data_IF_952774486104
#
_entry.id   IF_952774486104
#
_cell.length_a   1.000
_cell.length_b   1.000
_cell.length_c   1.000
_cell.angle_alpha   90.00
_cell.angle_beta   90.00
_cell.angle_gamma   90.00
#
_symmetry.space_group_name_H-M   'P 1'
#
loop_
_entity.id
_entity.type
_entity.pdbx_description
1 polymer ?
#
# COMPACT_ATOMS: atom_id res chain seq x y z
N UNK A 1 -28.85 0.67 61.15
CA UNK A 1 -27.46 0.77 61.35
C UNK A 1 -26.73 -0.14 61.29
N UNK A 2 -26.22 -0.63 59.96
CA UNK A 2 -25.16 -1.76 59.98
C UNK A 2 -23.97 -1.13 59.19
N UNK A 3 -22.76 -1.17 59.90
CA UNK A 3 -21.94 -0.59 59.74
C UNK A 3 -20.95 -1.19 58.40
N UNK A 4 -20.98 -1.18 56.81
CA UNK A 4 -20.39 -1.38 56.47
C UNK A 4 -18.86 -1.63 56.54
N UNK A 5 -17.78 -2.53 56.65
CA UNK A 5 -16.59 -2.60 56.90
C UNK A 5 -15.87 -2.74 55.71
N UNK A 6 -14.95 -2.24 56.30
CA UNK A 6 -13.48 -1.45 55.42
C UNK A 6 -12.83 -2.84 54.84
N UNK A 7 -13.24 -4.34 55.14
CA UNK A 7 -13.08 -5.40 54.23
C UNK A 7 -14.02 -5.47 53.05
N UNK A 8 -14.74 -4.97 52.52
CA UNK A 8 -15.78 -5.13 51.61
C UNK A 8 -15.24 -4.29 50.18
N UNK A 9 -14.63 -3.14 50.58
CA UNK A 9 -13.63 -2.40 49.80
C UNK A 9 -12.38 -2.89 49.21
N UNK A 10 -11.67 -4.20 49.53
CA UNK A 10 -10.48 -4.87 49.16
C UNK A 10 -10.90 -6.21 48.54
N UNK A 11 -12.36 -6.74 48.08
CA UNK A 11 -12.40 -7.76 47.88
C UNK A 11 -13.42 -7.78 46.41
N UNK A 12 -13.14 -6.66 45.74
CA UNK A 12 -14.02 -5.92 44.39
C UNK A 12 -12.75 -6.32 42.99
N UNK A 13 -12.41 -7.39 42.83
CA UNK A 13 -11.36 -7.47 41.42
C UNK A 13 -11.78 -5.82 40.78
N UNK A 14 -10.73 -5.40 40.46
CA UNK A 14 -10.64 -3.92 39.53
C UNK A 14 -11.15 -4.53 38.70
N UNK A 15 -12.46 -3.79 37.88
CA UNK A 15 -13.38 -3.88 36.67
C UNK A 15 -12.47 -3.73 35.84
N UNK A 16 -12.46 -4.58 34.67
CA UNK A 16 -12.22 -5.39 33.49
C UNK A 16 -11.98 -3.50 32.69
N UNK A 17 -10.56 -3.84 33.13
CA UNK A 17 -9.87 -2.55 32.16
C UNK A 17 -10.71 -1.92 30.78
N UNK A 18 -10.52 -0.57 31.37
CA UNK A 18 -11.94 0.22 30.54
C UNK A 18 -10.52 0.76 29.92
N UNK A 19 -9.84 -0.03 29.00
CA UNK A 19 -8.86 0.14 27.77
C UNK A 19 -10.33 1.32 27.00
N UNK A 20 -9.95 2.66 27.61
CA UNK A 20 -10.22 3.84 26.39
C UNK A 20 -9.15 3.47 25.46
N UNK A 21 -9.67 2.76 24.17
CA UNK A 21 -9.20 2.78 23.40
C UNK A 21 -9.07 3.56 22.57
N UNK A 22 -7.68 4.78 22.75
CA UNK A 22 -7.46 5.59 21.59
C UNK A 22 -8.08 4.80 20.22
N UNK A 23 -9.56 5.37 19.41
CA UNK A 23 -9.68 4.86 18.29
C UNK A 23 -8.22 4.63 18.14
N UNK A 24 -7.09 3.65 17.10
CA UNK A 24 -6.11 2.98 16.94
C UNK A 24 -6.75 3.71 15.37
N UNK A 25 -6.15 4.68 14.47
CA UNK A 25 -6.53 5.05 13.23
C UNK A 25 -7.02 3.62 12.25
N UNK A 26 -7.90 3.89 12.20
CA UNK A 26 -9.08 1.94 11.57
C UNK A 26 -8.02 2.29 10.14
N UNK A 27 -7.12 2.69 9.62
CA UNK A 27 -6.38 3.21 8.64
C UNK A 27 -5.11 3.02 8.55
N UNK A 28 -4.54 2.51 9.62
CA UNK A 28 -3.27 2.21 9.72
C UNK A 28 -2.48 1.05 9.15
N UNK A 29 -3.50 -0.18 9.04
CA UNK A 29 -3.42 -1.27 8.67
C UNK A 29 -3.29 -1.19 6.95
N UNK A 30 -3.80 -0.19 6.49
CA UNK A 30 -4.72 -0.51 4.86
C UNK A 30 -3.52 0.82 4.53
N UNK A 31 -3.03 1.47 5.43
CA UNK A 31 -2.02 2.39 4.56
C UNK A 31 -0.38 1.68 4.35
N UNK A 32 -0.05 0.52 5.79
CA UNK A 32 0.90 -0.45 5.68
C UNK A 32 0.91 -0.97 4.36
N UNK A 33 -0.50 -1.68 3.88
CA UNK A 33 -0.52 -2.45 2.97
C UNK A 33 -0.15 -2.08 1.41
N UNK A 34 -0.90 -1.19 1.52
CA UNK A 34 -0.59 0.18 -0.08
C UNK A 34 0.54 0.27 0.48
N UNK A 35 1.59 1.11 0.97
CA UNK A 35 3.01 1.53 0.87
C UNK A 35 3.67 0.02 0.63
N UNK A 36 3.08 -1.35 1.22
CA UNK A 36 3.98 -2.36 0.71
C UNK A 36 3.18 -2.81 -0.92
N UNK A 37 2.14 -2.44 -1.45
CA UNK A 37 1.62 -2.96 -2.73
C UNK A 37 3.03 -2.12 -3.70
N UNK A 38 2.71 -1.02 -3.42
CA UNK A 38 3.68 0.37 -4.23
C UNK A 38 4.98 -0.20 -4.35
N UNK A 39 5.55 -0.42 -3.20
CA UNK A 39 7.19 -0.91 -3.41
C UNK A 39 6.89 -2.41 -4.34
N UNK A 40 6.03 -3.15 -4.07
CA UNK A 40 6.07 -4.92 -4.91
C UNK A 40 5.73 -4.43 -6.44
N UNK A 41 5.26 -3.10 -6.07
CA UNK A 41 4.89 -2.86 -7.84
C UNK A 41 6.18 -2.41 -8.35
N UNK A 42 7.00 -1.38 -7.49
CA UNK A 42 7.65 -0.34 -8.24
C UNK A 42 9.06 -1.87 -8.09
N UNK A 43 9.57 -2.59 -7.62
CA UNK A 43 9.78 -3.98 -7.74
C UNK A 43 10.14 -4.85 -8.33
N UNK A 44 8.38 -5.40 -9.07
CA UNK A 44 8.50 -6.09 -10.09
C UNK A 44 8.48 -5.42 -11.22
N UNK A 45 7.95 -3.99 -11.07
CA UNK A 45 8.95 -3.18 -12.73
C UNK A 45 9.63 -3.50 -13.39
N UNK A 46 10.61 -3.23 -11.91
CA UNK A 46 11.90 -3.20 -12.36
C UNK A 46 12.58 -4.56 -12.82
N UNK A 47 12.37 -5.79 -12.13
CA UNK A 47 12.92 -6.83 -12.18
C UNK A 47 12.10 -7.41 -13.51
N UNK A 48 10.87 -7.35 -13.93
CA UNK A 48 10.34 -7.80 -15.38
C UNK A 48 10.97 -7.24 -16.50
N UNK A 49 11.36 -5.37 -16.62
CA UNK A 49 11.59 -4.88 -17.07
C UNK A 49 13.05 -5.64 -17.67
N UNK A 50 14.29 -5.81 -16.53
CA UNK A 50 15.20 -6.25 -16.17
C UNK A 50 15.32 -8.19 -17.26
N UNK A 51 14.41 -8.88 -17.00
CA UNK A 51 14.35 -10.34 -17.33
C UNK A 51 13.69 -10.03 -18.76
N UNK A 52 12.65 -9.17 -19.05
CA UNK A 52 11.94 -9.27 -20.18
C UNK A 52 12.58 -8.33 -21.30
N UNK A 53 12.83 -7.10 -21.01
CA UNK A 53 13.96 -6.17 -22.13
C UNK A 53 15.02 -5.93 -22.21
N UNK A 54 15.70 -6.40 -20.86
CA UNK A 54 17.10 -6.44 -20.40
C UNK A 54 17.39 -5.10 -20.31
N UNK A 55 16.22 -4.29 -19.78
CA UNK A 55 16.67 -2.80 -19.66
C UNK A 55 17.26 -2.87 -18.11
N UNK A 56 17.61 -1.55 -17.83
CA UNK A 56 18.08 -1.32 -16.62
C UNK A 56 16.98 -1.69 -15.14
N UNK A 57 17.59 -2.18 -14.00
CA UNK A 57 16.54 -2.35 -12.98
C UNK A 57 16.28 -1.01 -12.31
N UNK A 58 17.06 0.01 -12.94
CA UNK A 58 16.96 1.39 -11.90
C UNK A 58 16.43 2.05 -13.03
N UNK A 59 15.63 1.66 -14.41
CA UNK A 59 14.97 2.98 -14.90
C UNK A 59 13.91 3.20 -13.90
N UNK A 60 13.47 2.54 -13.55
CA UNK A 60 11.62 2.96 -12.99
C UNK A 60 11.51 3.99 -11.92
N UNK A 61 12.77 4.05 -11.41
CA UNK A 61 13.14 5.04 -10.61
C UNK A 61 13.42 5.85 -11.08
N UNK A 62 14.14 6.08 -12.10
CA UNK A 62 14.61 7.76 -12.35
C UNK A 62 13.06 7.93 -13.56
N UNK A 63 12.05 7.31 -14.33
CA UNK A 63 10.75 7.35 -14.25
C UNK A 63 10.07 8.13 -13.51
N UNK A 64 10.05 7.43 -12.19
CA UNK A 64 9.44 7.68 -11.67
C UNK A 64 9.77 9.27 -10.47
N UNK A 65 11.06 9.62 -10.45
CA UNK A 65 11.87 10.83 -9.48
C UNK A 65 11.42 11.82 -11.07
N UNK A 66 11.68 11.85 -12.00
CA UNK A 66 11.28 12.55 -13.08
C UNK A 66 9.36 13.24 -13.20
N UNK A 67 9.15 12.81 -11.91
CA UNK A 67 7.83 13.69 -12.06
C UNK A 67 7.67 14.79 -11.00
N UNK A 68 9.35 14.69 -10.48
CA UNK A 68 9.13 15.82 -9.40
C UNK A 68 10.42 16.68 -9.73
N UNK A 69 11.54 16.02 -10.61
CA UNK A 69 12.75 16.33 -11.00
C UNK A 69 12.51 17.24 -12.33
N UNK A 70 11.71 16.96 -13.32
CA UNK A 70 11.51 16.55 -14.09
C UNK A 70 12.31 15.81 -14.95
N UNK A 71 12.01 16.29 -17.02
CA UNK A 71 12.52 15.10 -17.62
C UNK A 71 13.94 15.07 -17.36
N UNK A 72 15.04 15.54 -17.42
CA UNK A 72 16.06 16.22 -16.67
C UNK A 72 16.81 14.56 -16.26
N UNK A 73 15.80 14.50 -15.18
CA UNK A 73 16.27 13.10 -14.62
C UNK A 73 15.85 11.72 -14.92
N UNK A 74 15.71 11.88 -16.45
CA UNK A 74 16.09 10.80 -17.14
C UNK A 74 17.48 10.50 -18.36
N UNK A 75 18.40 11.28 -17.97
CA UNK A 75 19.51 11.53 -18.61
C UNK A 75 20.37 11.32 -17.70
N UNK A 76 21.41 10.17 -16.98
CA UNK A 76 21.31 9.41 -18.10
C UNK A 76 20.26 8.56 -17.41
N UNK A 77 19.51 7.44 -17.78
CA UNK A 77 18.53 7.03 -17.76
C UNK A 77 19.06 5.15 -17.09
N UNK A 78 18.67 4.87 -15.90
CA UNK A 78 18.75 3.22 -15.46
C UNK A 78 20.23 3.41 -15.29
N UNK A 79 20.81 4.63 -14.57
CA UNK A 79 22.18 4.52 -14.13
C UNK A 79 21.61 4.42 -12.60
N UNK A 80 22.62 3.89 -11.33
CA UNK A 80 22.60 3.88 -9.74
C UNK A 80 22.47 5.31 -9.81
N UNK A 81 21.72 6.17 -9.54
CA UNK A 81 21.50 7.03 -8.30
C UNK A 81 20.64 7.03 -7.37
N UNK A 82 21.21 7.46 -6.46
CA UNK A 82 20.59 6.92 -4.74
C UNK A 82 19.66 8.15 -3.99
N UNK A 83 19.78 9.34 -4.81
CA UNK A 83 18.63 10.64 -4.72
C UNK A 83 17.09 10.11 -5.32
N UNK A 84 17.72 9.75 -6.73
CA UNK A 84 16.11 9.13 -7.68
C UNK A 84 15.76 8.18 -7.30
N UNK A 85 16.32 6.82 -6.40
CA UNK A 85 16.30 5.91 -5.80
C UNK A 85 15.25 6.18 -4.48
N UNK A 86 15.68 7.42 -3.51
CA UNK A 86 15.18 7.96 -2.73
C UNK A 86 13.56 8.92 -2.66
N UNK A 87 13.85 9.33 -3.64
CA UNK A 87 12.39 10.09 -4.71
C UNK A 87 11.59 9.15 -4.90
N UNK A 88 11.75 7.84 -5.62
CA UNK A 88 10.77 7.30 -6.38
C UNK A 88 10.52 6.20 -5.05
N UNK A 89 10.95 5.23 -3.98
CA UNK A 89 10.60 4.89 -3.26
C UNK A 89 9.69 5.96 -2.30
N UNK A 90 9.83 7.10 -2.34
CA UNK A 90 9.23 7.61 -1.36
C UNK A 90 7.49 8.43 -1.91
N UNK A 91 8.03 8.15 -3.30
CA UNK A 91 6.60 8.24 -4.03
C UNK A 91 5.84 6.89 -4.11
N UNK A 92 6.09 5.95 -4.33
CA UNK A 92 5.18 5.15 -4.36
C UNK A 92 4.83 4.61 -2.91
N UNK A 93 5.77 4.89 -1.77
CA UNK A 93 5.25 4.86 -0.55
C UNK A 93 3.73 5.61 -0.54
N UNK A 94 4.14 6.78 -0.88
CA UNK A 94 2.95 7.76 -0.60
C UNK A 94 1.66 7.71 -1.89
N UNK A 95 2.03 7.73 -2.98
CA UNK A 95 0.80 6.67 -3.69
C UNK A 95 0.15 5.46 -3.21
N UNK A 96 1.07 4.35 -2.42
CA UNK A 96 0.59 3.39 -2.11
C UNK A 96 -0.53 3.18 -0.71
N UNK A 97 0.16 4.61 0.14
CA UNK A 97 -0.59 4.81 1.25
C UNK A 97 -2.25 5.22 1.00
N UNK A 98 -2.04 6.29 0.20
CA UNK A 98 -3.09 7.10 -0.45
C UNK A 98 -4.53 5.75 -0.66
N UNK A 99 -4.15 4.97 -2.12
CA UNK A 99 -4.87 4.11 -2.23
C UNK A 99 -5.04 3.19 -1.30
N UNK A 100 -4.08 2.71 -0.36
CA UNK A 100 -4.78 1.49 0.33
C UNK A 100 -5.39 2.06 1.37
N UNK A 101 -5.97 3.70 1.98
CA UNK A 101 -6.76 4.29 2.19
C UNK A 101 -8.43 4.12 1.60
N UNK A 102 -8.26 4.31 -0.26
CA UNK A 102 -9.00 4.63 -0.60
C UNK A 102 -9.92 2.94 -0.49
N UNK A 103 -8.66 2.16 -0.76
CA UNK A 103 -9.09 0.54 -1.16
C UNK A 103 -9.87 0.46 0.18
N UNK A 104 -9.36 0.82 1.40
CA UNK A 104 -10.06 0.29 3.12
C UNK A 104 -11.92 0.61 3.08
N UNK A 105 -11.68 2.07 2.27
CA UNK A 105 -13.41 2.22 2.00
C UNK A 105 -14.33 1.41 1.26
N UNK A 106 -13.65 1.01 -0.06
CA UNK A 106 -14.57 0.31 -0.94
C UNK A 106 -14.59 -1.55 -0.11
N UNK A 107 -13.54 -1.85 0.21
CA UNK A 107 -13.48 -3.46 0.84
C UNK A 107 -14.54 -3.67 1.60
N UNK A 108 -14.58 -2.78 2.95
CA UNK A 108 -15.02 -2.76 4.11
C UNK A 108 -16.92 -3.34 3.69
N UNK A 109 -17.15 -3.51 2.62
CA UNK A 109 -18.90 -3.98 2.10
C UNK A 109 -18.40 -5.44 1.26
N UNK A 110 -17.24 -5.57 0.90
CA UNK A 110 -17.16 -6.51 0.02
C UNK A 110 -17.20 -8.21 0.48
N UNK A 111 -17.49 -8.99 -0.21
CA UNK A 111 -17.52 -10.48 0.06
C UNK A 111 -15.94 -10.83 0.44
N UNK A 112 -15.96 -11.63 1.23
CA UNK A 112 -14.40 -12.38 0.99
C UNK A 112 -13.91 -12.66 0.03
N UNK A 113 -15.00 -13.70 -1.17
CA UNK A 113 -14.25 -14.21 -2.27
C UNK A 113 -14.11 -13.12 -3.22
N UNK A 114 -14.78 -11.63 -3.28
CA UNK A 114 -14.14 -10.71 -4.67
C UNK A 114 -12.92 -9.88 -4.07
N UNK A 115 -12.11 -10.16 -2.78
CA UNK A 115 -11.36 -9.31 -2.60
C UNK A 115 -10.26 -9.46 -3.53
N UNK A 116 -9.86 -10.63 -3.81
CA UNK A 116 -8.61 -10.47 -4.76
C UNK A 116 -8.72 -10.12 -6.16
N UNK A 117 -10.20 -10.11 -7.03
CA UNK A 117 -10.71 -9.38 -8.08
C UNK A 117 -10.32 -7.86 -7.45
N UNK A 118 -11.18 -7.35 -6.66
CA UNK A 118 -11.05 -5.93 -6.11
C UNK A 118 -9.21 -5.16 -6.43
N UNK A 119 -8.36 -6.15 -5.50
CA UNK A 119 -7.60 -5.58 -5.68
C UNK A 119 -6.92 -5.75 -6.73
N UNK A 120 -6.78 -6.19 -7.54
CA UNK A 120 -6.38 -7.01 -9.72
C UNK A 120 -7.07 -5.33 -9.97
N UNK A 121 -8.49 -4.99 -10.16
CA UNK A 121 -9.03 -3.74 -10.34
C UNK A 121 -8.58 -2.35 -9.89
N UNK A 122 -8.20 -2.64 -8.50
CA UNK A 122 -7.39 -1.55 -8.33
C UNK A 122 -6.16 -1.00 -8.35
N UNK A 123 -5.48 -2.33 -8.64
CA UNK A 123 -4.09 -2.88 -9.67
C UNK A 123 -3.90 -1.95 -11.13
N UNK A 124 -4.86 -2.25 -11.55
CA UNK A 124 -5.50 -1.84 -13.16
C UNK A 124 -5.68 -0.14 -12.60
N UNK A 125 -6.30 0.02 -12.24
CA UNK A 125 -7.40 1.50 -11.87
C UNK A 125 -6.00 2.32 -12.05
N UNK A 126 -4.78 2.03 -10.95
CA UNK A 126 -3.76 2.64 -10.43
C UNK A 126 -2.64 2.84 -11.65
N UNK A 127 -2.56 1.74 -12.55
CA UNK A 127 -2.07 1.56 -14.15
C UNK A 127 -2.29 2.89 -14.81
N UNK A 128 -3.86 3.17 -15.01
CA UNK A 128 -4.71 3.67 -15.72
C UNK A 128 -4.14 5.26 -15.19
N UNK A 129 -4.46 5.23 -13.89
CA UNK A 129 -4.29 7.10 -13.10
C UNK A 129 -2.68 7.10 -13.49
N UNK A 130 -2.03 6.13 -13.48
CA UNK A 130 -0.57 6.22 -13.36
C UNK A 130 -0.31 7.08 -14.84
N UNK A 131 -0.07 5.78 -15.81
CA UNK A 131 0.36 5.94 -16.93
C UNK A 131 -0.57 6.89 -18.04
N UNK A 132 -1.53 7.06 -17.81
CA UNK A 132 -2.66 8.09 -18.79
C UNK A 132 -3.25 9.32 -18.41
N UNK A 133 -3.48 9.47 -16.44
CA UNK A 133 -3.27 10.40 -16.05
C UNK A 133 -2.57 11.22 -15.52
N UNK A 134 -1.15 10.96 -15.41
CA UNK A 134 0.38 11.50 -15.13
C UNK A 134 0.63 11.73 -16.94
N UNK A 135 0.63 10.97 -17.70
CA UNK A 135 0.69 11.43 -18.86
C UNK A 135 0.67 12.63 -19.70
N UNK A 136 -0.67 13.27 -18.86
CA UNK A 136 -1.43 14.63 -19.30
C UNK A 136 -0.43 15.86 -18.73
N UNK A 137 0.27 15.60 -17.32
CA UNK A 137 1.09 16.27 -16.58
C UNK A 137 2.28 16.29 -17.19
N UNK A 138 3.16 14.75 -17.84
CA UNK A 138 4.35 14.71 -17.63
C UNK A 138 4.42 13.36 -18.97
N UNK A 139 4.52 13.88 -20.28
CA UNK A 139 4.30 13.23 -21.35
C UNK A 139 5.39 12.01 -21.90
N UNK A 140 6.47 12.39 -21.03
CA UNK A 140 8.05 10.92 -20.64
C UNK A 140 7.01 9.70 -20.48
N UNK A 141 6.14 9.92 -19.87
CA UNK A 141 5.52 8.85 -18.95
C UNK A 141 4.57 7.82 -20.19
N UNK A 142 4.19 8.81 -21.26
CA UNK A 142 3.54 8.16 -22.55
C UNK A 142 4.73 6.48 -23.03
N UNK A 143 6.06 7.25 -22.86
CA UNK A 143 6.95 6.18 -23.42
C UNK A 143 7.66 5.01 -22.11
N UNK A 144 7.14 5.25 -21.37
CA UNK A 144 7.05 4.47 -19.87
C UNK A 144 5.50 3.30 -19.97
N UNK A 145 5.08 3.11 -21.01
CA UNK A 145 4.00 2.93 -20.68
C UNK A 145 3.94 1.47 -21.51
N UNK A 146 3.32 0.17 -21.17
CA UNK A 146 3.73 -0.86 -21.85
C UNK A 146 3.00 -2.13 -21.39
N UNK A 147 3.17 -3.29 -21.02
CA UNK A 147 2.39 -4.70 -20.46
C UNK A 147 2.96 -4.78 -19.22
N UNK A 148 4.43 -4.33 -19.40
CA UNK A 148 5.43 -5.22 -18.13
C UNK A 148 4.96 -4.25 -16.90
N UNK A 149 4.50 -2.69 -17.00
CA UNK A 149 4.29 -2.10 -15.85
C UNK A 149 2.79 -2.25 -16.00
N UNK A 150 2.16 -2.57 -16.09
CA UNK A 150 0.54 -3.31 -16.26
C UNK A 150 0.51 -4.44 -15.33
N UNK A 151 1.24 -5.51 -16.08
CA UNK A 151 1.30 -6.66 -15.28
C UNK A 151 2.06 -6.37 -13.30
N UNK A 152 3.05 -5.79 -13.29
CA UNK A 152 3.68 -5.57 -12.00
C UNK A 152 2.82 -4.69 -11.40
N UNK A 153 1.83 -3.40 -11.89
CA UNK A 153 0.88 -2.97 -11.08
C UNK A 153 -0.39 -3.75 -10.82
N UNK A 154 -1.12 -4.82 -11.65
CA UNK A 154 -1.60 -5.75 -11.48
C UNK A 154 -1.51 -6.90 -10.23
N UNK A 155 -0.46 -7.73 -10.31
CA UNK A 155 0.15 -8.55 -9.52
C UNK A 155 -0.03 -7.82 -8.50
N UNK A 156 0.95 -6.14 -8.14
CA UNK A 156 0.50 -5.90 -6.76
C UNK A 156 -0.50 -5.37 -6.12
N UNK A 157 -1.95 -5.12 -6.88
CA UNK A 157 -2.86 -5.06 -6.33
C UNK A 157 -3.53 -6.56 -5.61
N UNK A 158 -3.14 -7.11 -6.23
CA UNK A 158 -3.32 -8.86 -6.07
C UNK A 158 -2.91 -9.19 -4.58
N UNK A 159 -1.78 -8.73 -4.53
CA UNK A 159 -0.62 -8.48 -3.31
C UNK A 159 -1.23 -8.09 -2.29
N UNK A 160 -1.65 -6.79 -2.13
CA UNK A 160 -2.38 -6.23 -1.23
C UNK A 160 -3.33 -6.91 -0.56
N UNK A 161 -4.29 -7.19 -1.29
CA UNK A 161 -5.62 -7.85 -1.07
C UNK A 161 -4.89 -9.23 -0.32
N UNK A 162 -4.35 -9.93 -0.65
CA UNK A 162 -3.86 -11.45 -0.18
C UNK A 162 -3.06 -11.07 1.38
N UNK A 163 -1.99 -9.50 1.66
CA UNK A 163 -1.74 -9.51 2.77
C UNK A 163 -2.66 -9.05 3.66
N UNK A 164 -4.26 -8.29 3.27
CA UNK A 164 -4.95 -7.88 4.39
C UNK A 164 -5.88 -9.06 4.79
N UNK A 165 -6.24 -10.11 4.64
CA UNK A 165 -6.65 -11.31 4.92
C UNK A 165 -6.14 -11.82 6.47
N UNK A 166 -4.50 -11.44 6.69
CA UNK A 166 -4.51 -12.35 7.82
C UNK A 166 -4.96 -11.74 8.43
N UNK A 167 -4.76 -10.44 8.71
CA UNK A 167 -5.24 -9.27 9.99
C UNK A 167 -6.06 -9.47 10.40
N UNK A 168 -7.60 -9.60 9.32
CA UNK A 168 -8.72 -9.79 10.39
C UNK A 168 -8.83 -11.19 10.45
N UNK A 169 -8.36 -12.26 10.32
CA UNK A 169 -8.59 -13.41 10.90
C UNK A 169 -7.97 -13.86 12.40
N UNK A 170 -6.93 -12.43 12.92
CA UNK A 170 -6.66 -12.62 14.45
C UNK A 170 -7.76 -12.00 15.01
N UNK A 171 -8.25 -11.20 14.54
CA UNK A 171 -9.35 -10.73 15.67
C UNK A 171 -10.52 -11.16 16.31
N UNK A 172 -11.16 -12.08 14.95
CA UNK A 172 -11.81 -13.08 15.23
C UNK A 172 -11.48 -14.46 16.64
N UNK A 173 -10.40 -14.68 16.74
CA UNK A 173 -10.07 -15.45 17.67
C UNK A 173 -9.36 -14.64 18.95
N UNK A 174 -9.15 -13.61 18.54
CA UNK A 174 -9.39 -12.96 20.21
C UNK A 174 -10.84 -12.73 20.96
N UNK A 175 -11.51 -12.13 20.14
CA UNK A 175 -12.39 -11.93 20.52
C UNK A 175 -13.48 -13.43 21.30
N UNK A 176 -12.63 -14.80 21.02
CA UNK A 176 -13.34 -15.40 21.38
C UNK A 176 -12.57 -16.67 22.19
N UNK A 177 -11.31 -15.91 23.23
CA UNK A 177 -11.16 -16.24 24.20
C UNK A 177 -11.58 -15.04 25.64
#
# INVERSE_FOLDING_TARGET
MSGTTLQDFLITPPDKRVYVGIPRPRYAPSVAAGMIAGFVALGLWAALGRIVDGSSSWQPFHQLAAVFLGAEALDPIGSYDLPMIGIAIAMVLAAGALVGVALSRIVIGAKPRSAPVIGLVAGLALYGLTFYGFAYFFPWFADARGWIPLVAFAASGLFLTLLYRPFKFQRKQNDLQ
#
